data_IF_884713430665
#
_entry.id   IF_884713430665
#
_cell.length_a   1.000
_cell.length_b   1.000
_cell.length_c   1.000
_cell.angle_alpha   90.00
_cell.angle_beta   90.00
_cell.angle_gamma   90.00
#
_symmetry.space_group_name_H-M   'P 1'
#
loop_
_entity.id
_entity.type
_entity.pdbx_description
1 polymer ?
#
# COMPACT_ATOMS: atom_id res chain seq x y z
N UNK A 1 10.13 -7.04 -24.27
CA UNK A 1 9.71 -6.69 -23.84
C UNK A 1 9.89 -6.84 -23.01
N UNK A 2 10.18 -6.83 -22.68
CA UNK A 2 10.09 -6.42 -22.36
C UNK A 2 10.18 -6.03 -21.17
N UNK A 3 10.13 -5.91 -20.20
CA UNK A 3 10.18 -5.63 -19.36
C UNK A 3 10.26 -5.05 -18.68
N UNK A 4 10.39 -5.24 -17.88
CA UNK A 4 10.69 -4.57 -17.14
C UNK A 4 9.99 -4.27 -16.47
N UNK A 5 10.06 -4.76 -15.80
CA UNK A 5 10.18 -3.97 -14.88
C UNK A 5 10.34 -3.66 -13.76
N UNK A 6 10.37 -3.35 -13.48
CA UNK A 6 10.63 -3.28 -12.65
C UNK A 6 10.14 -2.88 -11.99
N UNK A 7 9.85 -2.81 -11.57
CA UNK A 7 9.19 -1.64 -11.00
C UNK A 7 9.06 -1.90 -9.81
N UNK A 8 9.09 -0.92 -8.71
CA UNK A 8 9.23 -0.90 -7.55
C UNK A 8 8.35 -1.69 -7.36
N UNK A 9 7.05 -0.89 -7.31
CA UNK A 9 5.67 -1.21 -7.03
C UNK A 9 5.17 -1.64 -8.55
N UNK A 10 4.21 -2.98 -8.54
CA UNK A 10 3.55 -2.79 -9.44
C UNK A 10 1.94 -2.62 -9.80
N UNK A 11 1.62 -2.21 -8.20
CA UNK A 11 0.52 -1.48 -8.31
C UNK A 11 0.16 -0.12 -8.16
N UNK A 12 -1.07 0.50 -9.10
CA UNK A 12 -1.17 1.98 -9.07
C UNK A 12 -1.42 2.33 -7.35
N UNK A 13 -1.48 3.74 -7.47
CA UNK A 13 -1.79 4.49 -6.61
C UNK A 13 -2.78 4.03 -5.71
N UNK A 14 -3.64 4.09 -6.45
CA UNK A 14 -5.02 3.13 -6.75
C UNK A 14 -5.54 2.36 -5.70
N UNK A 15 -4.86 1.12 -6.14
CA UNK A 15 -4.86 -0.29 -5.75
C UNK A 15 -4.17 -0.31 -4.25
N UNK A 16 -3.28 0.82 -3.89
CA UNK A 16 -2.24 0.84 -3.07
C UNK A 16 -3.01 1.70 -1.87
N UNK A 17 -4.13 2.64 -2.43
CA UNK A 17 -4.83 3.38 -1.29
C UNK A 17 -6.53 2.28 -1.14
N UNK A 18 -6.81 1.23 -1.63
CA UNK A 18 -7.78 0.55 -1.36
C UNK A 18 -7.16 -0.16 -0.39
N UNK A 19 -6.26 -1.01 -0.33
CA UNK A 19 -5.35 -1.34 0.01
C UNK A 19 -5.35 -0.92 1.75
N UNK A 20 -5.01 0.44 1.94
CA UNK A 20 -4.71 1.11 3.22
C UNK A 20 -6.16 1.28 3.46
N UNK A 21 -7.44 1.82 3.13
CA UNK A 21 -8.34 1.58 3.55
C UNK A 21 -9.48 0.07 4.02
N UNK A 22 -8.86 -0.68 2.95
CA UNK A 22 -9.43 -2.59 3.37
C UNK A 22 -8.32 -2.47 5.04
N UNK A 23 -7.27 -1.99 5.10
CA UNK A 23 -6.49 -2.13 6.77
C UNK A 23 -7.27 -1.35 7.60
N UNK A 24 -7.86 -0.43 7.31
CA UNK A 24 -8.60 0.13 8.48
C UNK A 24 -10.10 -0.64 8.79
N UNK A 25 -10.75 -0.82 7.52
CA UNK A 25 -12.09 -1.36 8.01
C UNK A 25 -12.15 -2.62 8.73
N UNK A 26 -10.77 -3.60 8.23
CA UNK A 26 -10.25 -4.73 8.96
C UNK A 26 -9.77 -4.61 10.42
N UNK A 27 -9.54 -3.27 10.77
CA UNK A 27 -8.98 -3.15 12.39
C UNK A 27 -9.85 -2.61 13.00
N UNK A 28 -11.12 -2.32 12.24
CA UNK A 28 -12.07 -1.36 13.33
C UNK A 28 -12.02 -0.15 13.69
N UNK A 29 -11.28 0.47 12.98
CA UNK A 29 -10.21 1.92 13.38
C UNK A 29 -9.35 2.26 14.41
N UNK A 30 -8.69 0.99 15.09
CA UNK A 30 -7.55 0.83 15.37
C UNK A 30 -6.77 -0.09 15.00
N UNK A 31 -5.74 0.62 14.76
CA UNK A 31 -4.17 -0.48 14.30
C UNK A 31 -3.93 -0.91 15.18
N UNK A 32 -3.00 -2.56 15.01
CA UNK A 32 -2.36 -2.73 16.03
C UNK A 32 -1.09 -2.57 15.31
N UNK A 33 -0.17 -3.18 16.15
CA UNK A 33 1.31 -2.95 16.16
C UNK A 33 1.67 -3.65 14.92
N UNK A 34 0.56 -4.39 14.45
CA UNK A 34 1.79 -5.55 13.27
C UNK A 34 0.63 -4.42 11.91
N UNK A 35 0.19 -4.23 12.11
CA UNK A 35 -0.81 -3.23 10.90
C UNK A 35 -0.51 -2.05 11.14
N UNK A 36 0.17 -1.42 11.72
CA UNK A 36 0.48 -0.17 11.82
C UNK A 36 1.68 -0.24 11.15
N UNK A 37 2.57 -1.35 11.04
CA UNK A 37 3.51 -1.37 10.34
C UNK A 37 3.15 -1.72 8.88
N UNK A 38 2.30 -2.70 9.08
CA UNK A 38 1.62 -2.72 7.22
C UNK A 38 1.28 -1.43 6.68
N UNK A 39 0.54 -0.60 7.69
CA UNK A 39 -0.43 0.69 7.23
C UNK A 39 1.12 1.41 6.65
N UNK A 40 2.49 1.41 7.37
CA UNK A 40 3.01 2.58 7.01
C UNK A 40 4.13 2.08 6.11
N UNK A 41 4.32 0.73 5.48
CA UNK A 41 4.43 -0.01 4.20
C UNK A 41 3.71 0.54 2.85
N UNK A 42 2.23 0.20 3.28
CA UNK A 42 1.62 0.72 2.07
C UNK A 42 1.61 2.00 2.16
N UNK A 43 1.94 3.17 3.23
CA UNK A 43 2.19 4.49 2.61
C UNK A 43 3.06 4.97 2.06
N UNK A 44 4.08 3.85 2.08
CA UNK A 44 5.59 4.37 1.34
C UNK A 44 5.52 3.41 0.17
N UNK A 45 4.60 2.92 0.06
CA UNK A 45 4.46 2.26 -1.85
C UNK A 45 3.30 2.94 -2.36
N UNK A 46 2.73 3.48 -1.37
CA UNK A 46 1.51 4.45 -2.16
C UNK A 46 2.51 5.67 -2.62
N UNK A 47 3.06 6.61 -1.92
CA UNK A 47 4.64 7.56 -2.67
C UNK A 47 4.87 6.86 -3.12
N UNK A 48 5.47 5.77 -3.69
CA UNK A 48 6.32 5.38 -5.27
C UNK A 48 5.41 5.09 -6.03
N UNK A 49 4.21 4.76 -5.81
CA UNK A 49 3.25 5.10 -7.30
C UNK A 49 2.92 6.21 -7.66
N UNK A 50 2.83 7.44 -6.99
CA UNK A 50 2.27 8.75 -7.20
C UNK A 50 2.88 9.84 -7.43
N UNK A 51 2.97 9.74 -9.03
CA UNK A 51 4.18 11.04 -9.48
C UNK A 51 4.33 11.63 -8.37
#
# INVERSE_FOLDING_TARGET
MSTTVETVTERSADEVNEEIRALWLRSGGTLSTEQREEYRRLVLEWAAATP
#
